data_IF_338727874610
#
_entry.id   IF_338727874610
#
_cell.length_a   1.000
_cell.length_b   1.000
_cell.length_c   1.000
_cell.angle_alpha   90.00
_cell.angle_beta   90.00
_cell.angle_gamma   90.00
#
_symmetry.space_group_name_H-M   'P 1'
#
loop_
_entity.id
_entity.type
_entity.pdbx_description
1 polymer ?
#
# COMPACT_ATOMS: atom_id res chain seq x y z
N UNK A 1 -0.85 30.15 2.40
CA UNK A 1 0.84 29.23 2.31
C UNK A 1 1.22 28.21 2.07
N UNK A 2 1.25 27.66 0.61
CA UNK A 2 1.91 26.23 0.52
C UNK A 2 3.02 26.49 1.34
N UNK A 3 3.58 25.48 2.50
CA UNK A 3 4.83 25.00 2.44
C UNK A 3 4.88 23.73 1.94
N UNK A 4 5.98 24.34 1.31
CA UNK A 4 6.82 23.35 0.51
C UNK A 4 7.75 22.25 1.40
N UNK A 5 7.85 21.27 0.68
CA UNK A 5 8.07 20.00 1.29
C UNK A 5 9.98 20.09 2.09
N UNK A 6 10.40 21.51 1.86
CA UNK A 6 11.98 21.60 2.03
C UNK A 6 11.65 22.32 3.37
N UNK A 7 10.46 22.90 4.19
CA UNK A 7 10.26 23.33 5.19
C UNK A 7 10.24 22.19 6.37
N UNK A 8 9.82 21.37 6.19
CA UNK A 8 9.49 20.31 7.23
C UNK A 8 10.63 19.08 7.56
N UNK A 9 12.06 19.40 7.40
CA UNK A 9 12.98 18.80 8.20
C UNK A 9 13.21 17.60 8.57
N UNK A 10 12.52 16.77 7.58
CA UNK A 10 12.00 15.41 7.33
C UNK A 10 13.21 14.93 6.40
N UNK A 11 14.52 14.81 6.97
CA UNK A 11 15.35 13.96 6.68
C UNK A 11 15.19 13.06 6.94
N UNK A 12 14.39 11.99 6.05
CA UNK A 12 13.78 10.72 5.69
C UNK A 12 14.65 9.91 5.90
N UNK A 13 14.80 8.50 7.27
CA UNK A 13 15.77 7.84 6.79
C UNK A 13 15.13 6.96 5.47
N UNK A 14 16.29 6.72 4.52
CA UNK A 14 15.39 6.04 3.22
C UNK A 14 15.10 4.91 3.39
N UNK A 15 13.66 4.42 4.37
CA UNK A 15 12.84 3.49 4.23
C UNK A 15 12.11 2.61 3.01
N UNK A 16 12.92 3.19 1.83
CA UNK A 16 12.12 2.90 0.63
C UNK A 16 12.56 1.55 0.42
N UNK A 17 14.44 1.25 0.50
CA UNK A 17 15.05 0.14 0.53
C UNK A 17 14.35 -1.29 1.45
N UNK A 18 14.58 -0.87 2.35
CA UNK A 18 13.49 -2.11 3.29
C UNK A 18 12.42 -2.79 3.41
N UNK A 19 11.84 -1.66 2.45
CA UNK A 19 10.16 -1.63 1.87
C UNK A 19 10.28 -2.75 0.86
N UNK A 20 10.97 -2.03 -0.38
CA UNK A 20 11.07 -2.99 -1.90
C UNK A 20 11.91 -4.23 -1.16
N UNK A 21 12.45 -4.53 -0.12
CA UNK A 21 13.13 -6.11 0.13
C UNK A 21 12.20 -6.86 0.24
N UNK A 22 11.13 -6.10 1.54
CA UNK A 22 10.20 -7.07 1.59
C UNK A 22 8.86 -7.12 0.48
N UNK A 23 8.62 -6.12 -0.13
CA UNK A 23 7.80 -6.44 -1.21
C UNK A 23 8.28 -7.79 -2.33
N UNK A 24 9.89 -7.37 -2.63
CA UNK A 24 10.44 -8.40 -3.70
C UNK A 24 10.51 -9.98 -2.73
N UNK A 25 10.17 -9.98 -1.36
CA UNK A 25 10.07 -11.38 -0.67
C UNK A 25 8.80 -12.32 -0.66
N UNK A 26 7.69 -11.23 -0.74
CA UNK A 26 6.36 -11.66 -1.29
C UNK A 26 5.57 -11.96 -2.42
N UNK A 27 5.95 -10.26 -3.32
CA UNK A 27 5.16 -10.42 -4.32
C UNK A 27 6.03 -10.34 -5.22
N UNK A 28 6.05 -11.41 -6.83
CA UNK A 28 6.94 -11.43 -7.51
C UNK A 28 7.24 -10.13 -8.34
N UNK A 29 7.74 -9.53 -8.51
CA UNK A 29 8.42 -8.13 -9.04
C UNK A 29 9.85 -8.09 -9.23
N UNK A 30 10.34 -7.54 -10.46
CA UNK A 30 11.56 -6.79 -10.91
C UNK A 30 12.03 -6.15 -10.27
N UNK A 31 12.78 -5.73 -10.10
CA UNK A 31 13.14 -4.47 -9.20
C UNK A 31 13.05 -3.07 -9.53
N UNK A 32 12.63 -2.73 -10.35
CA UNK A 32 11.82 -1.70 -11.34
C UNK A 32 10.76 -1.08 -10.85
N UNK A 33 9.57 -2.72 -10.90
CA UNK A 33 8.22 -2.52 -10.68
C UNK A 33 8.36 -2.90 -8.90
N UNK A 34 8.97 -3.23 -8.15
CA UNK A 34 9.06 -3.32 -6.87
C UNK A 34 8.93 -2.05 -5.79
N UNK A 35 10.56 -0.94 -6.54
CA UNK A 35 10.58 0.19 -6.64
C UNK A 35 9.32 0.96 -6.59
N UNK A 36 8.96 0.94 -7.97
CA UNK A 36 7.62 1.77 -8.45
C UNK A 36 6.55 1.56 -7.04
N UNK A 37 5.95 0.54 -6.63
CA UNK A 37 5.51 -0.11 -5.82
C UNK A 37 5.67 0.75 -4.46
N UNK A 38 7.03 0.66 -3.75
CA UNK A 38 7.41 0.84 -2.95
C UNK A 38 7.11 2.65 -2.68
N UNK A 39 7.38 3.13 -3.73
CA UNK A 39 7.62 4.87 -3.74
C UNK A 39 5.84 5.55 -3.92
N UNK A 40 5.38 4.35 -4.61
CA UNK A 40 3.85 4.69 -4.66
C UNK A 40 3.61 4.24 -3.63
N UNK A 41 3.94 3.34 -2.61
CA UNK A 41 3.16 3.16 -0.94
C UNK A 41 3.31 4.39 -0.30
N UNK A 42 4.42 5.01 -0.29
CA UNK A 42 5.32 5.98 0.95
C UNK A 42 4.80 7.42 0.38
N UNK A 43 4.44 7.09 -1.00
CA UNK A 43 3.39 8.47 -1.55
C UNK A 43 2.19 9.10 -1.27
N UNK A 44 1.94 7.52 -1.14
CA UNK A 44 0.01 7.22 0.03
C UNK A 44 0.08 7.52 0.63
N UNK A 45 0.65 7.31 1.66
CA UNK A 45 1.14 7.59 3.41
C UNK A 45 1.42 8.80 3.43
N UNK A 46 2.40 9.54 2.88
CA UNK A 46 3.06 11.01 2.93
C UNK A 46 1.90 11.70 2.76
N UNK A 47 1.31 11.88 1.45
CA UNK A 47 0.04 12.42 1.10
C UNK A 47 -1.23 12.56 1.44
N UNK A 48 -1.72 11.10 2.34
CA UNK A 48 -3.10 10.80 2.51
C UNK A 48 -3.63 10.89 1.87
N UNK A 49 -3.67 10.63 0.31
CA UNK A 49 -4.92 10.24 -0.74
C UNK A 49 -4.29 9.34 -1.55
N UNK A 50 -5.24 8.48 -2.39
CA UNK A 50 -5.11 7.53 -3.11
C UNK A 50 -4.92 7.97 -4.60
N UNK A 51 -5.60 9.88 -4.81
CA UNK A 51 -5.37 10.21 -5.98
C UNK A 51 -4.10 10.48 -6.25
N UNK A 52 -3.80 9.68 -7.78
CA UNK A 52 -2.82 9.74 -8.43
C UNK A 52 -2.35 10.79 -9.08
N UNK A 53 -3.16 12.13 -9.37
CA UNK A 53 -2.64 13.27 -9.62
C UNK A 53 -2.36 13.84 -8.89
N UNK A 54 -3.06 13.98 -7.37
CA UNK A 54 -2.41 14.51 -6.42
C UNK A 54 -0.86 14.05 -5.81
N UNK A 55 -0.91 12.94 -5.79
CA UNK A 55 0.18 11.78 -5.62
C UNK A 55 1.22 12.46 -6.29
N UNK A 56 1.36 12.50 -7.91
CA UNK A 56 2.67 12.89 -8.84
C UNK A 56 2.49 14.21 -8.59
N UNK A 57 2.07 15.18 -8.07
CA UNK A 57 2.40 16.77 -7.91
C UNK A 57 3.16 16.81 -6.68
N UNK A 58 3.16 15.65 -5.71
CA UNK A 58 3.75 15.92 -4.43
C UNK A 58 4.99 14.90 -4.29
N UNK A 59 5.65 14.47 -5.37
CA UNK A 59 6.56 13.57 -5.37
C UNK A 59 8.35 14.62 -5.06
N UNK A 60 9.01 13.51 -4.14
CA UNK A 60 10.17 14.18 -3.41
C UNK A 60 11.20 14.19 -4.22
N UNK A 61 11.15 13.12 -5.56
CA UNK A 61 12.05 13.27 -6.52
C UNK A 61 12.12 14.07 -7.66
N UNK A 62 13.22 14.73 -7.94
CA UNK A 62 12.77 15.76 -9.35
C UNK A 62 12.75 15.27 -10.53
N UNK A 63 11.65 14.49 -10.72
CA UNK A 63 11.36 13.62 -11.69
C UNK A 63 9.90 14.49 -12.02
N UNK A 64 9.41 14.70 -13.16
CA UNK A 64 8.68 15.24 -13.67
C UNK A 64 7.40 14.70 -13.73
N UNK A 65 6.25 15.64 -12.86
CA UNK A 65 5.19 14.90 -12.67
C UNK A 65 4.55 14.07 -13.29
N UNK A 66 4.13 14.44 -14.64
CA UNK A 66 3.64 13.90 -15.64
C UNK A 66 4.50 12.48 -16.06
N UNK A 67 5.87 12.14 -15.81
CA UNK A 67 6.31 11.02 -16.38
C UNK A 67 6.62 10.30 -15.18
N UNK A 68 5.63 10.34 -14.06
CA UNK A 68 5.68 9.71 -12.80
C UNK A 68 4.38 9.10 -13.08
N UNK A 69 3.32 9.73 -13.05
CA UNK A 69 2.08 9.56 -13.71
C UNK A 69 2.81 8.60 -14.66
N UNK A 70 2.54 8.67 -15.51
CA UNK A 70 2.83 7.65 -16.60
C UNK A 70 3.12 6.38 -15.76
N UNK A 71 3.95 6.31 -15.18
CA UNK A 71 4.78 5.12 -15.09
C UNK A 71 4.21 4.43 -13.99
N UNK A 72 3.10 5.21 -12.87
CA UNK A 72 1.58 4.72 -12.06
C UNK A 72 0.80 4.03 -12.53
N UNK A 73 0.69 4.63 -14.32
CA UNK A 73 -0.54 3.91 -14.85
C UNK A 73 -0.16 2.45 -15.45
N UNK A 74 1.42 2.82 -16.33
CA UNK A 74 1.81 1.24 -16.64
C UNK A 74 1.84 0.31 -15.58
N UNK A 75 1.80 0.95 -13.84
CA UNK A 75 2.26 -0.06 -13.35
C UNK A 75 0.49 -1.19 -12.77
N UNK A 76 -0.21 0.19 -12.61
CA UNK A 76 -1.61 -0.18 -12.44
C UNK A 76 -2.30 -1.10 -13.42
N UNK A 77 -1.71 -0.94 -14.73
CA UNK A 77 -2.62 -1.56 -16.22
C UNK A 77 -1.38 -3.14 -15.90
N UNK A 78 -0.29 -3.22 -15.88
CA UNK A 78 0.90 -4.36 -16.55
C UNK A 78 0.54 -5.29 -14.98
N UNK A 79 0.24 -4.68 -13.42
CA UNK A 79 0.72 -5.81 -12.41
C UNK A 79 -0.34 -6.05 -11.67
N UNK A 80 -0.79 -7.47 -12.00
CA UNK A 80 -1.40 -7.99 -10.96
C UNK A 80 -1.31 -9.05 -10.18
N UNK A 81 -1.50 -8.43 -8.66
CA UNK A 81 -1.02 -8.99 -7.37
C UNK A 81 -2.21 -10.34 -6.79
N UNK A 82 -1.99 -11.14 -6.64
CA UNK A 82 -2.76 -11.90 -6.03
C UNK A 82 -3.10 -11.62 -5.01
N UNK A 83 -4.40 -11.56 -4.48
CA UNK A 83 -5.42 -11.38 -3.19
C UNK A 83 -5.16 -12.32 -2.06
N UNK A 84 -4.10 -13.54 -2.65
CA UNK A 84 -3.53 -14.40 -1.63
C UNK A 84 -1.78 -14.24 -0.89
N UNK A 85 -1.49 -13.03 -1.80
CA UNK A 85 -0.57 -13.11 -1.24
C UNK A 85 -0.45 -12.04 0.05
N UNK A 86 -1.48 -10.77 0.13
CA UNK A 86 -1.14 -9.62 0.67
C UNK A 86 -1.45 -10.11 2.43
N UNK A 87 -2.21 -11.25 2.76
CA UNK A 87 -2.71 -11.86 4.29
C UNK A 87 -0.93 -12.12 4.66
N UNK A 88 -0.30 -13.23 3.60
CA UNK A 88 0.39 -13.44 3.91
C UNK A 88 1.78 -12.87 4.69
N UNK A 89 1.82 -11.85 3.20
CA UNK A 89 2.78 -11.03 3.77
C UNK A 89 2.83 -9.96 4.65
N UNK A 90 1.46 -9.49 5.30
CA UNK A 90 0.69 -8.96 5.93
C UNK A 90 1.09 -9.95 7.49
N UNK A 91 0.84 -11.34 8.11
CA UNK A 91 1.15 -12.38 9.00
C UNK A 91 3.19 -11.99 9.28
N UNK A 92 3.73 -12.45 8.34
CA UNK A 92 4.91 -12.30 8.25
C UNK A 92 5.67 -10.77 8.69
N UNK A 93 4.83 -9.95 8.14
CA UNK A 93 5.65 -8.34 8.45
C UNK A 93 5.19 -8.05 9.91
N UNK A 94 3.71 -8.37 10.94
CA UNK A 94 3.42 -8.35 12.35
C UNK A 94 3.70 -9.16 13.12
N UNK A 95 4.31 -10.72 12.61
CA UNK A 95 4.41 -11.72 13.35
C UNK A 95 3.69 -12.22 14.74
N UNK A 96 2.24 -11.83 13.78
CA UNK A 96 0.99 -12.04 15.10
C UNK A 96 1.05 -13.88 14.78
N UNK A 97 1.58 -14.72 13.99
CA UNK A 97 1.53 -15.88 13.88
C UNK A 97 2.20 -16.62 14.66
N UNK A 98 2.81 -15.77 15.60
CA UNK A 98 3.86 -16.72 17.16
C UNK A 98 2.54 -16.19 18.40
N UNK A 99 1.37 -15.79 17.91
CA UNK A 99 0.63 -15.24 19.35
C UNK A 99 0.05 -16.61 19.81
N UNK A 100 -0.15 -17.27 20.67
CA UNK A 100 -0.77 -18.50 21.05
C UNK A 100 -2.60 -18.70 20.33
N UNK A 101 -3.19 -17.15 20.63
CA UNK A 101 -4.70 -16.78 20.94
C UNK A 101 -4.38 -15.41 19.57
N UNK A 102 -5.43 -16.14 18.51
CA UNK A 102 -5.92 -15.17 17.68
C UNK A 102 -7.07 -14.65 17.94
N UNK A 103 -7.72 -13.39 18.80
CA UNK A 103 -9.35 -12.91 18.27
C UNK A 103 -9.64 -12.53 17.11
N UNK A 104 -10.24 -13.39 16.15
CA UNK A 104 -10.57 -12.73 14.98
C UNK A 104 -11.86 -11.68 14.91
N UNK A 105 -11.75 -11.22 13.62
CA UNK A 105 -13.07 -10.38 13.26
C UNK A 105 -13.46 -10.05 12.20
N UNK A 106 -14.43 -10.16 12.23
CA UNK A 106 -15.53 -10.20 10.80
C UNK A 106 -16.17 -9.03 10.85
N UNK A 107 -16.14 -8.44 9.62
CA UNK A 107 -16.90 -6.84 9.31
C UNK A 107 -17.15 -6.84 7.60
N UNK A 108 -18.10 -6.36 7.57
CA UNK A 108 -19.09 -6.07 6.48
C UNK A 108 -18.68 -4.76 5.79
N UNK A 109 -17.82 -4.45 4.50
CA UNK A 109 -17.95 -3.37 3.93
C UNK A 109 -18.88 -3.13 2.88
N UNK A 110 -19.08 -2.02 2.40
CA UNK A 110 -20.09 -1.94 0.92
C UNK A 110 -19.49 -1.01 0.16
N UNK A 111 -18.97 -1.20 -0.93
CA UNK A 111 -18.31 -0.16 -2.08
C UNK A 111 -19.21 -0.30 -3.11
N UNK A 112 -19.13 1.45 -3.24
CA UNK A 112 -19.61 1.65 -4.65
C UNK A 112 -19.06 2.06 -6.08
N UNK A 113 -19.24 1.15 -7.27
CA UNK A 113 -18.40 1.62 -8.53
C UNK A 113 -19.50 2.02 -9.11
N UNK A 114 -19.68 3.18 -9.59
CA UNK A 114 -21.32 3.97 -10.11
C UNK A 114 -22.15 3.78 -9.60
N UNK A 115 -23.03 2.50 -10.19
CA UNK A 115 -24.37 2.34 -9.99
C UNK A 115 -24.33 1.14 -8.88
N UNK A 116 -23.06 -0.22 -9.12
CA UNK A 116 -22.73 -1.25 -8.67
C UNK A 116 -22.01 -1.30 -7.82
N UNK A 117 -22.84 -1.92 -6.42
CA UNK A 117 -22.88 -2.15 -5.22
C UNK A 117 -21.48 -3.46 -5.18
N UNK A 118 -20.78 -3.47 -4.50
CA UNK A 118 -19.41 -4.67 -4.25
C UNK A 118 -19.49 -5.06 -2.91
N UNK A 119 -20.08 -5.84 -2.12
CA UNK A 119 -20.22 -6.35 -0.78
C UNK A 119 -18.69 -6.88 -0.34
N UNK A 120 -18.29 -6.19 0.45
CA UNK A 120 -16.73 -7.12 0.89
C UNK A 120 -17.03 -8.01 2.08
N UNK A 121 -16.98 -8.94 2.73
CA UNK A 121 -16.80 -9.87 3.75
C UNK A 121 -15.80 -9.95 4.32
N UNK A 122 -14.80 -8.99 4.80
CA UNK A 122 -13.43 -9.15 5.68
C UNK A 122 -13.38 -10.00 6.87
N UNK A 123 -12.22 -10.88 6.88
CA UNK A 123 -11.69 -11.83 8.01
C UNK A 123 -10.57 -10.77 8.52
N UNK A 124 -10.35 -10.75 9.45
CA UNK A 124 -8.85 -10.17 10.18
C UNK A 124 -8.79 -10.65 11.30
N UNK A 125 -7.40 -10.11 11.78
CA UNK A 125 -6.79 -10.69 13.14
C UNK A 125 -6.74 -9.46 13.45
N UNK A 126 -7.16 -9.29 15.16
CA UNK A 126 -6.89 -8.32 15.93
C UNK A 126 -5.92 -8.24 16.75
N UNK A 127 -4.96 -7.48 16.27
CA UNK A 127 -3.68 -7.51 16.72
C UNK A 127 -3.02 -5.85 17.09
N UNK A 128 -2.54 -5.78 18.58
CA UNK A 128 -2.25 -4.80 19.14
C UNK A 128 -3.14 -3.29 18.19
N UNK A 129 -4.26 -3.97 18.59
CA UNK A 129 -5.78 -2.62 18.55
C UNK A 129 -5.96 -1.93 16.94
N UNK A 130 -5.01 -3.34 16.10
CA UNK A 130 -5.40 -2.82 14.72
C UNK A 130 -5.93 -4.33 14.10
N UNK A 131 -6.80 -4.22 13.47
CA UNK A 131 -7.45 -5.17 12.19
C UNK A 131 -6.37 -5.56 11.17
N UNK A 132 -6.05 -6.59 11.07
CA UNK A 132 -5.13 -7.10 10.11
C UNK A 132 -5.71 -7.91 8.96
N UNK A 133 -6.00 -7.71 7.54
CA UNK A 133 -7.09 -9.04 6.90
C UNK A 133 -6.13 -10.23 6.67
N UNK A 134 -6.69 -10.90 7.16
CA UNK A 134 -6.50 -13.01 6.60
C UNK A 134 -6.85 -13.23 5.38
N UNK A 135 -8.83 -12.44 5.29
CA UNK A 135 -9.19 -13.02 4.05
C UNK A 135 -10.35 -11.89 3.74
N UNK A 136 -10.80 -12.14 2.33
CA UNK A 136 -12.14 -11.00 1.62
C UNK A 136 -12.92 -11.95 0.90
N UNK A 137 -13.83 -11.94 0.65
CA UNK A 137 -14.68 -12.70 -0.12
C UNK A 137 -15.74 -11.37 -0.86
N UNK A 138 -16.07 -10.71 -2.12
CA UNK A 138 -16.59 -9.84 -2.80
C UNK A 138 -17.34 -10.65 -3.79
#
# INVERSE_FOLDING_TARGET
MMITGKELGLHMKDHSAPLVELLQKHILLNLSRAKCLGLFIISMLNSRTVNMSLLCNRMPSGIKAASWYRRMQRFISEISISWRVLPVMLVMMTGFEQEQKWVLCLDRTNWKFGKRHINILYLAVSFHGIAIPLFGIF
#
